data_IF_279342736150
#
_entry.id   IF_279342736150
#
_cell.length_a   1.000
_cell.length_b   1.000
_cell.length_c   1.000
_cell.angle_alpha   90.00
_cell.angle_beta   90.00
_cell.angle_gamma   90.00
#
_symmetry.space_group_name_H-M   'P 1'
#
loop_
_entity.id
_entity.type
_entity.pdbx_description
1 polymer ?
#
# COMPACT_ATOMS: atom_id res chain seq x y z
N UNK A 1 2.85 -34.77 28.40
CA UNK A 1 1.93 -33.61 29.34
C UNK A 1 3.36 -32.49 29.63
N UNK A 2 3.57 -31.14 29.16
CA UNK A 2 4.30 -30.64 29.68
C UNK A 2 4.23 -29.68 30.69
N UNK A 3 5.37 -29.68 31.55
CA UNK A 3 5.56 -29.11 32.65
C UNK A 3 5.02 -27.63 32.85
N UNK A 4 3.78 -27.12 33.92
CA UNK A 4 3.62 -26.17 33.47
C UNK A 4 4.43 -25.02 34.31
N UNK A 5 4.63 -23.94 33.91
CA UNK A 5 5.52 -22.22 33.48
C UNK A 5 4.63 -21.20 34.31
N UNK A 6 5.01 -21.00 35.57
CA UNK A 6 4.42 -19.48 35.82
C UNK A 6 5.56 -18.25 35.28
N UNK A 7 4.79 -17.56 35.07
CA UNK A 7 5.50 -16.18 34.55
C UNK A 7 4.40 -15.03 35.20
N UNK A 8 5.44 -13.87 35.76
CA UNK A 8 5.14 -12.56 36.39
C UNK A 8 5.79 -11.73 35.59
N UNK A 9 4.46 -10.88 34.61
CA UNK A 9 5.08 -10.23 33.56
C UNK A 9 4.65 -8.79 33.98
N UNK A 10 5.62 -8.06 34.32
CA UNK A 10 5.61 -6.50 35.06
C UNK A 10 4.22 -6.49 36.22
N UNK A 11 4.47 -7.41 36.81
CA UNK A 11 3.14 -8.20 38.09
C UNK A 11 2.15 -8.10 37.53
N UNK A 12 1.88 -8.94 36.51
CA UNK A 12 0.67 -9.76 36.19
C UNK A 12 1.43 -11.22 35.78
N UNK A 13 0.28 -12.15 36.53
CA UNK A 13 0.75 -13.94 36.69
C UNK A 13 0.06 -14.25 35.35
N UNK A 14 0.98 -14.78 34.66
CA UNK A 14 0.68 -15.76 33.23
C UNK A 14 0.69 -17.43 33.81
N UNK A 15 0.22 -18.14 33.05
CA UNK A 15 0.15 -19.24 33.73
C UNK A 15 0.28 -20.55 31.76
N UNK A 16 1.29 -21.54 31.39
CA UNK A 16 1.41 -21.84 30.36
C UNK A 16 2.41 -23.12 30.04
N UNK A 17 2.53 -23.34 29.47
CA UNK A 17 3.53 -25.17 29.58
C UNK A 17 4.94 -24.58 28.87
N UNK A 18 5.72 -25.41 29.17
CA UNK A 18 6.93 -25.64 29.05
C UNK A 18 7.40 -25.39 28.01
N UNK A 19 6.46 -26.16 26.76
CA UNK A 19 6.42 -26.77 25.33
C UNK A 19 5.95 -25.23 24.39
N UNK A 20 4.92 -24.54 24.68
CA UNK A 20 4.51 -23.21 24.25
C UNK A 20 5.79 -22.47 24.31
N UNK A 21 6.60 -22.20 25.60
CA UNK A 21 8.00 -21.19 26.02
C UNK A 21 8.80 -21.61 25.20
N UNK A 22 8.86 -22.93 24.67
CA UNK A 22 10.09 -23.44 23.44
C UNK A 22 9.57 -23.54 22.42
N UNK A 23 8.44 -23.30 22.07
CA UNK A 23 7.98 -23.78 20.48
C UNK A 23 9.00 -23.09 19.42
N UNK A 24 8.88 -22.09 19.72
CA UNK A 24 9.54 -21.04 18.95
C UNK A 24 10.97 -20.60 19.40
N UNK A 25 12.14 -20.40 18.32
CA UNK A 25 13.09 -19.79 18.73
C UNK A 25 12.68 -18.37 19.16
N UNK A 26 13.85 -17.86 20.61
CA UNK A 26 13.74 -16.64 20.91
C UNK A 26 13.86 -16.62 22.08
N UNK A 27 13.52 -15.66 23.08
CA UNK A 27 13.60 -15.23 24.29
C UNK A 27 13.52 -16.65 25.19
N UNK A 28 12.34 -16.71 25.32
CA UNK A 28 12.09 -17.81 26.49
C UNK A 28 12.66 -19.47 26.23
N UNK A 29 12.56 -19.50 24.88
CA UNK A 29 13.63 -20.82 24.28
C UNK A 29 15.14 -20.78 25.09
N UNK A 30 15.67 -19.33 24.62
CA UNK A 30 16.62 -19.21 24.90
C UNK A 30 17.12 -19.22 26.46
N UNK A 31 16.49 -18.57 26.98
CA UNK A 31 16.22 -18.79 28.91
C UNK A 31 15.82 -19.70 29.26
N UNK A 32 14.79 -20.64 29.17
CA UNK A 32 15.07 -22.03 30.03
C UNK A 32 15.67 -23.01 29.55
N UNK A 33 16.48 -22.74 28.37
CA UNK A 33 17.63 -23.99 27.67
C UNK A 33 18.64 -23.46 28.64
N UNK A 34 19.01 -22.21 28.43
CA UNK A 34 21.08 -21.57 29.32
C UNK A 34 20.04 -21.82 30.78
N UNK A 35 19.27 -21.59 31.39
CA UNK A 35 19.41 -21.39 32.78
C UNK A 35 19.64 -19.58 33.19
N UNK A 36 20.00 -18.79 32.18
CA UNK A 36 20.86 -17.60 31.98
C UNK A 36 19.49 -16.08 32.39
N UNK A 37 19.64 -16.01 33.74
CA UNK A 37 18.59 -14.95 34.22
C UNK A 37 17.64 -15.27 34.76
N UNK A 38 17.29 -16.27 34.82
CA UNK A 38 16.06 -16.85 35.57
C UNK A 38 16.08 -16.18 36.82
N UNK A 39 15.18 -15.28 37.12
CA UNK A 39 14.60 -14.69 38.52
C UNK A 39 13.64 -15.64 38.67
N UNK A 40 13.05 -16.01 39.69
CA UNK A 40 12.27 -16.86 40.22
C UNK A 40 12.29 -16.51 41.38
N UNK A 41 10.92 -16.22 41.59
CA UNK A 41 10.23 -15.75 43.13
C UNK A 41 10.17 -17.14 43.86
N UNK A 42 9.53 -16.51 45.12
CA UNK A 42 9.28 -17.64 45.83
C UNK A 42 7.99 -18.15 45.73
N UNK A 43 7.45 -18.06 44.87
CA UNK A 43 6.41 -18.41 44.09
C UNK A 43 6.29 -19.73 42.93
N UNK A 44 7.81 -19.77 42.85
CA UNK A 44 8.02 -20.54 41.59
C UNK A 44 7.83 -19.70 40.31
N UNK A 45 7.71 -18.75 39.70
CA UNK A 45 7.11 -17.43 39.10
C UNK A 45 8.57 -17.09 38.24
N UNK A 46 8.72 -16.77 37.18
CA UNK A 46 10.20 -16.30 36.52
C UNK A 46 9.28 -15.17 36.50
N UNK A 47 9.81 -13.86 36.87
CA UNK A 47 9.66 -12.59 36.35
C UNK A 47 10.50 -12.16 35.40
N UNK A 48 9.50 -10.89 34.25
CA UNK A 48 9.96 -10.66 33.11
C UNK A 48 9.31 -8.93 33.34
N UNK A 49 10.54 -8.05 33.67
CA UNK A 49 10.34 -6.99 33.24
C UNK A 49 9.88 -6.48 32.14
N UNK A 50 8.71 -6.57 31.71
CA UNK A 50 8.01 -5.76 30.61
C UNK A 50 6.35 -5.33 30.86
N UNK A 51 5.95 -4.81 30.26
CA UNK A 51 4.18 -4.22 30.30
C UNK A 51 3.13 -6.07 29.81
N UNK A 52 2.92 -5.84 30.86
CA UNK A 52 1.87 -6.95 30.54
C UNK A 52 0.53 -6.86 29.65
N UNK A 53 0.07 -5.54 28.63
CA UNK A 53 -0.51 -4.90 28.00
C UNK A 53 -0.49 -6.03 26.93
N UNK A 54 0.37 -6.71 26.01
CA UNK A 54 0.42 -7.18 24.85
C UNK A 54 0.52 -8.63 25.36
N UNK A 55 0.44 -8.92 26.32
CA UNK A 55 1.34 -10.11 26.38
C UNK A 55 0.53 -11.81 26.10
N UNK A 56 -0.56 -11.33 26.13
CA UNK A 56 -1.81 -12.08 25.85
C UNK A 56 -1.64 -12.64 24.04
N UNK A 57 -1.44 -11.49 23.33
CA UNK A 57 -1.09 -11.84 22.18
C UNK A 57 -0.02 -12.62 21.63
N UNK A 58 0.79 -12.30 22.39
CA UNK A 58 2.63 -13.06 22.99
C UNK A 58 2.04 -14.52 22.69
N UNK A 59 1.64 -14.41 24.01
CA UNK A 59 1.40 -16.11 24.58
C UNK A 59 0.48 -16.90 23.21
N UNK A 60 -0.45 -16.00 22.69
CA UNK A 60 -1.00 -16.61 22.04
C UNK A 60 -0.69 -17.32 20.26
N UNK A 61 0.24 -16.30 19.97
CA UNK A 61 1.30 -16.56 18.91
C UNK A 61 2.02 -17.82 19.61
N UNK A 62 2.67 -17.70 20.87
CA UNK A 62 3.38 -18.90 20.73
C UNK A 62 2.70 -20.15 21.13
N UNK A 63 1.43 -20.28 21.11
CA UNK A 63 0.41 -21.13 21.01
C UNK A 63 0.28 -21.67 19.62
N UNK A 64 -0.21 -20.77 19.14
CA UNK A 64 -0.39 -21.07 17.65
C UNK A 64 0.24 -20.67 16.27
N UNK A 65 1.22 -20.31 16.41
CA UNK A 65 2.02 -19.79 15.29
C UNK A 65 1.78 -18.62 14.57
N UNK A 66 0.47 -18.09 15.31
CA UNK A 66 -0.42 -17.16 14.15
C UNK A 66 -1.55 -16.50 15.57
N UNK A 67 -1.51 -15.23 15.34
CA UNK A 67 -2.48 -14.39 16.45
C UNK A 67 -3.16 -13.17 15.41
N UNK A 68 -4.47 -12.74 15.83
CA UNK A 68 -5.25 -11.87 15.10
C UNK A 68 -4.59 -10.34 15.75
N UNK A 69 -4.07 -9.80 14.62
CA UNK A 69 -3.25 -8.60 14.88
C UNK A 69 -4.19 -7.01 15.08
N UNK A 70 -3.27 -6.33 15.88
CA UNK A 70 -4.60 -4.98 16.15
C UNK A 70 -5.00 -4.21 14.66
N UNK A 71 -5.20 -4.04 14.07
CA UNK A 71 -6.37 -3.01 13.19
C UNK A 71 -5.65 -1.55 13.75
N UNK A 72 -5.45 -1.49 14.61
CA UNK A 72 -4.71 0.06 14.85
C UNK A 72 -3.10 0.01 15.43
N UNK A 73 -3.03 0.93 13.91
CA UNK A 73 -1.36 1.16 13.78
C UNK A 73 -0.49 1.60 15.03
N UNK A 74 -0.58 2.56 15.87
CA UNK A 74 -0.23 2.23 17.34
C UNK A 74 -0.31 1.18 18.24
N UNK A 75 -1.20 0.06 18.26
CA UNK A 75 -1.57 -0.85 19.23
C UNK A 75 -0.56 -2.17 18.27
N UNK A 76 -0.22 -1.81 16.63
CA UNK A 76 0.56 -2.77 16.30
C UNK A 76 2.00 -2.95 16.69
N UNK A 77 2.56 -1.23 16.39
CA UNK A 77 3.67 -0.73 16.95
C UNK A 77 3.67 -1.19 17.82
N UNK A 78 3.36 -1.35 19.24
CA UNK A 78 3.35 -1.63 20.46
C UNK A 78 3.65 -3.24 20.73
N UNK A 79 2.79 -3.69 19.95
CA UNK A 79 2.85 -5.06 19.97
C UNK A 79 4.24 -5.85 19.31
N UNK A 80 4.93 -5.08 17.94
CA UNK A 80 6.18 -5.33 17.10
C UNK A 80 7.30 -5.04 18.72
N UNK A 81 7.19 -4.03 19.34
CA UNK A 81 8.40 -3.86 20.29
C UNK A 81 8.26 -4.98 21.25
N UNK A 82 7.09 -5.56 21.58
CA UNK A 82 7.08 -6.53 22.27
C UNK A 82 7.31 -7.92 21.66
N UNK A 83 7.13 -8.03 20.48
CA UNK A 83 7.90 -9.37 19.52
C UNK A 83 8.75 -8.97 19.43
N UNK A 84 9.72 -8.20 18.85
CA UNK A 84 11.42 -7.78 18.96
C UNK A 84 11.87 -7.90 20.87
N UNK A 85 11.36 -7.51 21.71
CA UNK A 85 11.87 -8.32 23.08
C UNK A 85 11.96 -9.90 23.20
N UNK A 86 10.67 -10.29 22.72
CA UNK A 86 10.50 -12.04 22.85
C UNK A 86 11.30 -12.42 21.92
N UNK A 87 12.02 -12.09 21.17
CA UNK A 87 12.47 -12.50 19.47
C UNK A 87 12.02 -13.05 18.80
N UNK A 88 10.80 -13.46 18.78
CA UNK A 88 9.27 -14.03 17.67
C UNK A 88 9.40 -13.46 16.26
N UNK A 89 10.36 -13.81 15.72
CA UNK A 89 10.80 -13.27 14.25
C UNK A 89 9.50 -13.78 13.29
N UNK A 90 8.75 -14.74 13.44
CA UNK A 90 7.47 -15.08 12.81
C UNK A 90 6.03 -13.43 13.03
N UNK A 91 6.39 -13.42 15.04
CA UNK A 91 5.38 -12.41 15.05
C UNK A 91 5.70 -10.96 14.64
N UNK A 92 7.26 -10.70 14.48
CA UNK A 92 8.12 -9.80 14.10
C UNK A 92 7.71 -9.51 12.34
N UNK A 93 7.28 -10.66 12.06
CA UNK A 93 7.35 -10.83 10.08
C UNK A 93 5.70 -10.19 9.91
N UNK A 94 4.96 -10.90 10.65
CA UNK A 94 3.43 -10.56 10.60
C UNK A 94 2.87 -8.84 10.90
N UNK A 95 3.63 -8.64 11.98
CA UNK A 95 3.29 -7.10 12.25
C UNK A 95 4.22 -6.29 11.36
N UNK A 96 5.30 -6.10 10.72
CA UNK A 96 5.65 -5.67 9.51
C UNK A 96 4.48 -5.83 8.44
N UNK A 97 4.66 -6.80 7.69
CA UNK A 97 3.87 -6.81 6.35
C UNK A 97 2.05 -6.64 6.85
N UNK A 98 1.91 -6.11 8.21
CA UNK A 98 0.36 -5.54 8.58
C UNK A 98 0.63 -4.03 8.73
N UNK A 99 1.89 -3.46 8.92
CA UNK A 99 2.58 -2.30 8.74
C UNK A 99 2.39 -1.78 7.45
N UNK A 100 3.03 -2.32 6.64
CA UNK A 100 3.60 -2.10 5.43
C UNK A 100 1.92 -2.14 4.70
N UNK A 101 1.32 -2.98 4.66
CA UNK A 101 -0.08 -3.02 3.86
C UNK A 101 -1.10 -1.81 4.63
N UNK A 102 -0.94 -0.97 5.59
CA UNK A 102 -1.61 0.16 6.22
C UNK A 102 -0.77 0.96 5.54
N UNK A 103 0.60 1.32 5.74
CA UNK A 103 1.19 2.48 4.92
C UNK A 103 1.37 2.18 3.84
N UNK A 104 1.00 0.98 3.06
CA UNK A 104 0.83 0.62 1.72
C UNK A 104 -0.51 1.33 0.93
N UNK A 105 -0.54 2.98 0.11
CA UNK A 105 -0.96 3.70 0.06
C UNK A 105 -2.10 2.84 -0.65
N UNK A 106 -3.63 3.19 -0.63
CA UNK A 106 -4.65 2.48 -0.90
C UNK A 106 -4.97 3.23 -2.29
N UNK A 107 -4.38 3.52 -2.52
CA UNK A 107 -4.72 3.86 -4.44
C UNK A 107 -5.22 3.10 -5.34
N UNK A 108 -6.38 3.25 -5.01
CA UNK A 108 -7.65 2.69 -5.52
C UNK A 108 -7.81 2.89 -6.93
N UNK A 109 -6.88 2.25 -8.06
CA UNK A 109 -7.56 1.89 -9.59
C UNK A 109 -9.07 2.40 -9.95
N UNK A 110 -9.18 3.21 -10.53
CA UNK A 110 -10.69 3.81 -11.34
C UNK A 110 -10.35 3.29 -12.66
N UNK A 111 -11.54 2.23 -13.02
CA UNK A 111 -11.31 1.59 -14.29
C UNK A 111 -12.49 2.34 -15.25
N UNK A 112 -12.30 2.84 -16.29
CA UNK A 112 -13.65 3.20 -17.26
C UNK A 112 -13.67 1.82 -18.42
N UNK A 113 -14.68 1.17 -17.93
CA UNK A 113 -15.07 0.18 -18.76
C UNK A 113 -15.97 0.27 -19.34
N UNK A 114 -17.04 0.95 -20.23
CA UNK A 114 -18.08 1.87 -20.68
C UNK A 114 -18.30 3.09 -21.14
N UNK A 115 -18.75 3.62 -22.06
CA UNK A 115 -19.16 4.75 -22.60
C UNK A 115 -20.10 5.38 -21.46
N UNK A 116 -21.38 4.37 -21.36
CA UNK A 116 -21.95 4.74 -20.50
C UNK A 116 -21.70 5.30 -18.66
N UNK A 117 -20.34 4.56 -18.38
CA UNK A 117 -19.93 4.44 -17.49
C UNK A 117 -19.28 6.01 -17.31
N UNK A 118 -18.28 6.43 -18.58
CA UNK A 118 -17.92 7.45 -18.95
C UNK A 118 -18.85 8.64 -18.88
N UNK A 119 -19.44 8.91 -19.27
CA UNK A 119 -20.56 9.41 -19.35
C UNK A 119 -20.91 9.99 -17.65
N UNK A 120 -21.25 8.77 -16.54
CA UNK A 120 -21.79 9.16 -15.86
C UNK A 120 -20.20 9.87 -14.69
N UNK A 121 -19.70 9.60 -14.72
CA UNK A 121 -17.97 10.10 -14.22
C UNK A 121 -17.79 11.45 -14.76
N UNK A 122 -17.80 11.93 -16.36
CA UNK A 122 -17.86 13.24 -16.65
C UNK A 122 -19.57 14.26 -15.77
N UNK A 123 -20.22 13.82 -15.74
CA UNK A 123 -21.14 14.65 -14.90
C UNK A 123 -21.42 14.96 -13.86
N UNK A 124 -20.55 14.61 -12.50
CA UNK A 124 -20.22 14.68 -11.39
C UNK A 124 -18.59 14.57 -11.40
N UNK A 125 -17.80 14.97 -12.00
CA UNK A 125 -16.32 15.32 -12.21
C UNK A 125 -16.08 16.50 -11.75
N UNK A 126 -15.62 16.95 -10.64
CA UNK A 126 -14.86 18.18 -10.20
C UNK A 126 -13.17 18.86 -10.01
N UNK A 127 -12.36 17.50 -10.38
CA UNK A 127 -11.11 17.84 -10.72
C UNK A 127 -10.92 17.51 -12.77
N UNK A 128 -9.91 17.99 -13.57
CA UNK A 128 -9.60 17.65 -14.88
C UNK A 128 -9.23 16.19 -14.56
N UNK A 129 -9.76 15.38 -15.89
CA UNK A 129 -9.67 13.84 -15.57
C UNK A 129 -8.12 13.59 -16.21
N UNK A 130 -7.69 12.80 -15.80
CA UNK A 130 -6.92 12.26 -16.36
C UNK A 130 -6.59 10.86 -16.99
N UNK A 131 -6.69 10.40 -18.03
CA UNK A 131 -7.78 9.06 -18.70
C UNK A 131 -6.08 8.93 -19.11
N UNK A 132 -5.67 7.73 -18.85
CA UNK A 132 -4.54 6.44 -19.16
C UNK A 132 -5.04 5.45 -19.91
N UNK A 133 -5.03 5.52 -21.04
CA UNK A 133 -5.16 4.49 -21.75
C UNK A 133 -3.86 2.79 -22.15
N UNK A 134 -4.53 1.80 -21.82
CA UNK A 134 -3.81 0.77 -21.88
C UNK A 134 -3.72 -0.32 -22.30
N UNK A 135 -3.11 -1.08 -23.00
CA UNK A 135 -2.69 -2.30 -24.00
C UNK A 135 -2.79 -3.52 -23.49
N UNK A 136 -3.36 -4.43 -23.75
CA UNK A 136 -2.69 -6.21 -23.22
C UNK A 136 -2.48 -6.30 -24.16
N UNK A 137 -1.02 -7.38 -23.94
CA UNK A 137 0.00 -8.27 -25.19
C UNK A 137 -0.49 -9.67 -23.99
N UNK A 138 -1.27 -10.18 -25.15
CA UNK A 138 -1.76 -11.88 -24.40
C UNK A 138 -2.82 -11.47 -23.47
N UNK A 139 -2.54 -12.19 -22.28
CA UNK A 139 -3.05 -12.43 -21.26
C UNK A 139 -2.60 -11.35 -19.71
N UNK A 140 -1.26 -10.32 -20.28
CA UNK A 140 -0.58 -9.76 -19.18
C UNK A 140 -0.96 -7.85 -20.18
N UNK A 141 -1.07 -7.05 -19.14
CA UNK A 141 -0.99 -5.97 -19.61
C UNK A 141 0.22 -5.25 -19.70
N UNK A 142 0.58 -4.45 -20.91
CA UNK A 142 1.85 -4.05 -21.22
C UNK A 142 2.03 -3.00 -20.45
N UNK A 143 3.46 -2.97 -19.28
CA UNK A 143 3.73 -1.67 -18.32
C UNK A 143 4.98 -1.08 -19.75
N UNK A 144 4.91 0.47 -19.59
CA UNK A 144 5.86 1.14 -20.06
C UNK A 144 7.01 1.03 -19.42
N UNK A 145 8.31 0.96 -19.80
CA UNK A 145 9.50 0.61 -19.67
C UNK A 145 9.52 2.22 -18.31
N UNK A 146 9.99 1.82 -17.17
CA UNK A 146 9.98 2.99 -16.03
C UNK A 146 8.95 3.96 -15.49
N UNK A 147 7.87 3.22 -15.74
CA UNK A 147 6.47 3.64 -15.71
C UNK A 147 6.34 3.28 -14.28
N UNK A 148 6.29 3.53 -12.97
CA UNK A 148 6.45 3.61 -11.44
C UNK A 148 4.91 4.39 -11.22
N UNK A 149 3.28 3.07 -11.47
CA UNK A 149 2.51 3.66 -11.59
C UNK A 149 1.76 4.49 -9.81
N UNK A 150 2.78 3.78 -9.10
CA UNK A 150 2.37 4.05 -7.96
C UNK A 150 2.64 5.33 -7.58
N UNK A 151 4.25 5.79 -7.75
CA UNK A 151 4.82 7.21 -7.49
C UNK A 151 3.67 8.08 -8.21
N UNK A 152 3.37 7.80 -9.71
CA UNK A 152 3.11 8.58 -10.89
C UNK A 152 1.72 9.27 -10.22
N UNK A 153 0.77 8.46 -9.53
CA UNK A 153 -0.75 8.51 -8.92
C UNK A 153 -0.42 9.27 -7.25
N UNK A 154 0.76 8.94 -6.71
CA UNK A 154 1.16 9.83 -5.59
C UNK A 154 0.99 11.45 -5.92
N UNK A 155 2.07 11.42 -7.17
CA UNK A 155 2.45 12.92 -7.44
C UNK A 155 1.23 13.64 -8.40
N UNK A 156 0.83 12.73 -9.23
CA UNK A 156 -0.81 13.60 -9.95
C UNK A 156 -2.16 13.83 -9.26
N UNK A 157 -2.53 12.74 -8.15
CA UNK A 157 -3.88 12.18 -7.72
C UNK A 157 -4.28 13.87 -7.31
N UNK A 158 -3.46 14.63 -6.87
CA UNK A 158 -3.95 15.83 -5.59
C UNK A 158 -4.40 16.77 -7.28
N UNK A 159 -3.88 16.98 -8.20
CA UNK A 159 -4.52 17.50 -9.52
C UNK A 159 -5.19 17.05 -10.24
N UNK A 160 -5.23 15.69 -10.61
CA UNK A 160 -6.25 14.97 -11.36
C UNK A 160 -7.36 14.40 -10.76
N UNK A 161 -8.38 13.86 -11.51
CA UNK A 161 -8.80 12.29 -11.12
C UNK A 161 -8.61 11.72 -12.22
N UNK A 162 -7.32 10.85 -11.73
CA UNK A 162 -6.52 9.34 -12.75
C UNK A 162 -7.69 8.43 -12.91
N UNK A 163 -7.99 8.39 -14.14
CA UNK A 163 -8.81 6.81 -14.55
C UNK A 163 -7.79 6.31 -15.68
N UNK A 164 -8.44 4.76 -15.47
CA UNK A 164 -7.34 3.46 -16.71
C UNK A 164 -8.34 3.10 -17.86
N UNK A 165 -8.22 3.21 -18.88
CA UNK A 165 -8.92 2.49 -19.77
C UNK A 165 -8.51 1.86 -20.72
N UNK A 166 -8.85 0.41 -21.05
CA UNK A 166 -8.63 -0.25 -22.14
C UNK A 166 -8.85 -0.06 -23.41
N UNK A 167 -7.68 0.31 -24.37
CA UNK A 167 -7.66 0.09 -25.89
C UNK A 167 -8.37 -0.57 -26.40
N UNK A 168 -9.10 -0.61 -27.38
CA UNK A 168 -9.96 -1.75 -28.24
C UNK A 168 -8.92 -2.17 -28.65
N UNK A 169 -8.91 -3.50 -29.20
CA UNK A 169 -8.26 -4.16 -29.81
C UNK A 169 -8.17 -4.31 -31.50
N UNK A 170 -8.38 -3.15 -32.18
CA UNK A 170 -8.46 -2.40 -33.07
C UNK A 170 -7.28 -1.47 -33.61
N UNK A 171 -7.08 -1.29 -32.26
CA UNK A 171 -6.27 0.24 -31.78
C UNK A 171 -5.11 -0.48 -32.62
N UNK A 172 -4.06 0.19 -33.65
CA UNK A 172 -3.51 -0.12 -34.24
C UNK A 172 -1.68 0.54 -33.36
N UNK A 173 -1.56 0.84 -33.12
CA UNK A 173 -0.24 1.37 -32.20
C UNK A 173 0.05 0.35 -31.24
N UNK A 174 -0.77 -0.34 -30.72
CA UNK A 174 -1.08 -1.29 -29.18
C UNK A 174 0.03 -0.37 -28.45
N UNK A 175 0.07 0.88 -27.93
CA UNK A 175 0.60 1.78 -27.30
C UNK A 175 -0.16 2.41 -26.13
N UNK A 176 0.71 2.65 -24.93
CA UNK A 176 -0.21 3.15 -24.02
C UNK A 176 -0.48 4.41 -24.99
N UNK A 177 -1.67 5.29 -24.56
CA UNK A 177 -2.08 6.73 -24.58
C UNK A 177 -2.39 7.39 -23.24
N UNK A 178 -2.51 8.59 -23.22
CA UNK A 178 -2.72 9.27 -22.59
C UNK A 178 -3.76 10.68 -22.92
N UNK A 179 -5.14 11.11 -22.29
CA UNK A 179 -5.84 11.86 -22.61
C UNK A 179 -6.67 12.77 -21.56
N UNK A 180 -6.80 13.74 -21.65
CA UNK A 180 -7.04 15.14 -20.54
C UNK A 180 -8.68 15.17 -21.32
N UNK A 181 -9.79 15.58 -20.14
CA UNK A 181 -10.74 15.86 -20.04
C UNK A 181 -11.14 16.81 -19.03
N UNK A 182 -11.18 18.42 -19.20
CA UNK A 182 -11.68 19.10 -18.39
C UNK A 182 -13.24 20.06 -18.42
N UNK A 183 -13.56 20.63 -17.93
CA UNK A 183 -14.75 21.01 -17.52
C UNK A 183 -14.69 22.61 -17.67
N UNK A 184 -14.23 23.71 -19.06
CA UNK A 184 -14.27 25.24 -18.43
C UNK A 184 -15.50 25.40 -17.79
N UNK A 185 -14.92 26.53 -16.71
CA UNK A 185 -15.84 27.05 -15.92
C UNK A 185 -16.93 28.01 -17.12
N UNK A 186 -18.62 28.15 -16.78
CA UNK A 186 -19.06 29.25 -17.36
C UNK A 186 -20.47 28.18 -18.37
N UNK A 187 -19.86 27.24 -19.33
CA UNK A 187 -20.87 26.70 -20.40
C UNK A 187 -21.26 25.31 -20.30
N UNK A 188 -20.88 24.77 -19.09
CA UNK A 188 -21.18 23.34 -18.74
C UNK A 188 -20.31 22.39 -19.78
N UNK A 189 -19.94 22.74 -20.89
CA UNK A 189 -19.77 21.55 -21.87
C UNK A 189 -18.14 21.39 -21.92
N UNK A 190 -17.81 19.88 -21.72
CA UNK A 190 -16.99 19.13 -21.57
C UNK A 190 -15.98 19.57 -22.41
N UNK A 191 -14.98 20.06 -22.56
CA UNK A 191 -13.42 20.76 -23.37
C UNK A 191 -12.82 19.32 -23.73
N UNK A 192 -12.02 19.25 -24.60
CA UNK A 192 -11.13 18.23 -24.46
C UNK A 192 -9.61 18.95 -24.69
N UNK A 193 -8.68 18.00 -23.90
CA UNK A 193 -7.60 18.41 -24.47
C UNK A 193 -6.56 18.82 -25.75
N UNK A 194 -6.44 19.62 -26.75
CA UNK A 194 -6.12 19.63 -27.64
C UNK A 194 -4.64 18.73 -28.11
N UNK A 195 -4.12 18.81 -26.96
CA UNK A 195 -2.80 18.22 -27.28
C UNK A 195 -2.96 16.65 -26.37
N UNK A 196 -4.13 15.90 -26.54
CA UNK A 196 -3.35 14.20 -26.08
C UNK A 196 -2.16 13.82 -26.67
N UNK A 197 -1.34 12.66 -25.61
CA UNK A 197 -1.00 11.78 -26.24
C UNK A 197 -1.11 10.46 -27.14
N UNK A 198 -1.30 10.97 -28.51
CA UNK A 198 -1.24 10.49 -29.66
C UNK A 198 0.01 10.14 -30.38
N UNK A 199 0.91 9.13 -30.48
CA UNK A 199 1.80 8.61 -30.82
C UNK A 199 1.90 8.87 -33.03
N UNK A 200 2.08 9.71 -33.47
CA UNK A 200 2.53 9.72 -34.51
C UNK A 200 1.92 11.15 -35.48
N UNK A 201 0.96 11.77 -34.68
CA UNK A 201 0.57 13.16 -35.96
C UNK A 201 1.03 14.15 -35.68
N UNK A 202 1.99 14.28 -36.47
CA UNK A 202 2.22 16.03 -36.64
C UNK A 202 2.92 17.32 -35.79
N UNK A 203 3.06 16.29 -34.74
CA UNK A 203 3.97 17.38 -33.55
C UNK A 203 5.68 16.56 -33.15
N UNK A 204 6.43 17.91 -32.96
CA UNK A 204 8.18 17.15 -33.04
C UNK A 204 7.85 16.23 -31.50
N UNK A 205 8.10 14.97 -31.98
CA UNK A 205 8.24 13.88 -30.98
C UNK A 205 9.94 14.04 -30.67
N UNK A 206 10.29 13.78 -29.23
CA UNK A 206 11.38 13.38 -28.79
C UNK A 206 11.18 12.38 -29.32
N UNK A 207 12.37 11.91 -29.81
CA UNK A 207 12.40 10.59 -30.35
C UNK A 207 12.86 9.83 -29.53
N UNK A 208 13.23 9.35 -28.18
CA UNK A 208 13.63 8.57 -27.26
C UNK A 208 13.27 8.50 -26.06
N UNK A 209 11.72 9.82 -25.70
CA UNK A 209 11.25 10.25 -24.52
C UNK A 209 10.66 8.30 -24.36
N UNK A 210 10.73 8.30 -23.06
CA UNK A 210 9.94 7.25 -22.26
C UNK A 210 7.97 7.58 -22.37
N UNK A 211 7.45 6.98 -22.21
CA UNK A 211 5.87 6.62 -21.47
C UNK A 211 5.47 8.49 -20.66
N UNK A 212 6.08 8.13 -19.39
CA UNK A 212 6.58 9.55 -18.09
C UNK A 212 6.95 10.07 -18.52
N UNK A 213 7.87 10.45 -19.37
CA UNK A 213 8.26 11.94 -19.41
C UNK A 213 7.67 12.37 -20.57
N UNK A 214 7.20 12.19 -21.86
CA UNK A 214 5.81 12.58 -22.86
C UNK A 214 4.81 12.90 -21.65
N UNK A 215 3.91 11.74 -20.98
CA UNK A 215 2.75 12.17 -19.74
C UNK A 215 2.62 13.83 -19.02
N UNK A 216 4.32 13.68 -18.14
CA UNK A 216 4.52 14.87 -17.97
C UNK A 216 4.87 15.61 -18.20
N UNK A 217 5.30 16.03 -19.58
CA UNK A 217 5.27 16.82 -20.80
C UNK A 217 4.05 17.15 -20.82
N UNK A 218 3.01 16.49 -21.18
CA UNK A 218 1.73 16.63 -21.83
C UNK A 218 0.84 17.69 -20.56
N UNK A 219 1.56 17.35 -19.01
CA UNK A 219 0.63 18.05 -17.74
C UNK A 219 1.01 19.64 -18.01
N UNK A 220 2.60 19.30 -17.96
CA UNK A 220 2.76 20.95 -17.77
C UNK A 220 2.11 21.59 -19.41
N UNK A 221 2.04 21.41 -20.50
CA UNK A 221 1.09 21.94 -21.39
C UNK A 221 -0.53 21.86 -21.23
N UNK A 222 -1.04 21.25 -20.71
CA UNK A 222 -2.07 21.28 -19.80
C UNK A 222 -2.12 22.36 -18.81
N UNK A 223 -1.42 22.65 -17.97
CA UNK A 223 -1.42 23.68 -16.93
C UNK A 223 -1.25 24.96 -17.38
N UNK A 224 -0.51 25.24 -18.62
CA UNK A 224 0.19 26.65 -19.38
C UNK A 224 -1.23 26.70 -20.25
N UNK A 225 -2.01 25.75 -20.46
CA UNK A 225 -3.12 26.00 -21.18
C UNK A 225 -4.29 26.75 -20.28
N UNK A 226 -4.54 26.24 -18.85
CA UNK A 226 -5.31 26.64 -18.16
C UNK A 226 -4.90 28.54 -17.58
N UNK A 227 -3.73 28.27 -17.47
CA UNK A 227 -3.33 29.62 -17.12
C UNK A 227 -3.72 30.95 -18.32
N UNK A 228 -3.33 30.25 -19.30
CA UNK A 228 -3.87 31.09 -20.59
C UNK A 228 -5.40 31.52 -20.41
N UNK A 229 -6.39 30.50 -20.51
CA UNK A 229 -7.55 30.41 -20.40
C UNK A 229 -8.33 31.30 -19.49
N UNK A 230 -7.20 31.57 -17.92
CA UNK A 230 -8.00 31.97 -16.93
C UNK A 230 -7.11 33.67 -17.10
N UNK A 231 -6.74 34.12 -17.83
CA UNK A 231 -5.94 35.09 -17.98
C UNK A 231 -6.70 35.93 -19.30
N UNK A 232 -8.07 35.18 -19.99
CA UNK A 232 -8.97 35.81 -21.39
C UNK A 232 -9.98 35.74 -20.60
#
# INVERSE_FOLDING_TARGET
MSETVKLDVGGTIFKTSRSTLTKFNGFFKTMLESDIGLKIDESGSIFIDRSPKNFDLILNFMRDGDVVLPNCELKLKELLVEAQFYLLDGLIELCNSKIELVEAPKIKLRFIESDEQFLQILAVQQKPMLIIEFCMVGNDMSIPYNFNLYEFMEKYSHQFDIYFQRLSEDEPSRKWKARIKWKPTENGYYSQFPHNLRINRGGRIIRDATFLERLEKMIGEFDEYLKKQRNR
#
